data_IF_640249191601
#
_entry.id   IF_640249191601
#
_cell.length_a   1.000
_cell.length_b   1.000
_cell.length_c   1.000
_cell.angle_alpha   90.00
_cell.angle_beta   90.00
_cell.angle_gamma   90.00
#
_symmetry.space_group_name_H-M   'P 1'
#
loop_
_entity.id
_entity.type
_entity.pdbx_description
1 polymer ?
#
# COMPACT_ATOMS: atom_id res chain seq x y z
N UNK A 1 -46.00 17.55 -25.14
CA UNK A 1 -45.08 17.91 -25.00
C UNK A 1 -44.81 18.08 -23.38
N UNK A 2 -44.73 17.53 -22.85
CA UNK A 2 -43.78 17.20 -21.45
C UNK A 2 -42.54 16.82 -21.20
N UNK A 3 -41.90 17.72 -20.10
CA UNK A 3 -39.99 17.51 -19.94
C UNK A 3 -40.22 15.90 -19.11
N UNK A 4 -38.60 15.83 -19.09
CA UNK A 4 -38.10 15.62 -17.99
C UNK A 4 -36.60 15.40 -18.32
N UNK A 5 -35.65 15.86 -17.29
CA UNK A 5 -34.40 15.95 -17.02
C UNK A 5 -33.96 14.42 -16.70
N UNK A 6 -32.47 14.10 -17.19
CA UNK A 6 -32.42 12.57 -16.75
C UNK A 6 -30.39 13.65 -16.39
N UNK A 7 -30.34 13.95 -15.49
CA UNK A 7 -28.47 14.59 -14.97
C UNK A 7 -28.10 13.05 -14.95
N UNK A 8 -27.15 13.10 -15.90
CA UNK A 8 -26.32 11.63 -15.78
C UNK A 8 -25.75 12.39 -14.85
N UNK A 9 -25.00 12.21 -13.60
CA UNK A 9 -24.02 12.67 -12.58
C UNK A 9 -22.48 12.67 -12.78
N UNK A 10 -22.00 13.86 -12.55
CA UNK A 10 -20.49 13.88 -12.35
C UNK A 10 -19.76 12.14 -11.84
N UNK A 11 -19.05 11.58 -12.84
CA UNK A 11 -18.89 10.26 -12.09
C UNK A 11 -17.33 11.07 -11.48
N UNK A 12 -17.80 10.84 -9.97
CA UNK A 12 -17.20 11.49 -8.59
C UNK A 12 -15.66 9.87 -9.28
N UNK A 13 -14.82 10.44 -9.62
CA UNK A 13 -13.22 10.14 -9.56
C UNK A 13 -12.99 9.53 -8.19
N UNK A 14 -13.31 8.44 -7.79
CA UNK A 14 -12.99 8.09 -6.40
C UNK A 14 -12.01 8.14 -6.29
N UNK A 15 -11.08 8.69 -5.40
CA UNK A 15 -9.61 9.11 -5.26
C UNK A 15 -9.30 7.29 -5.11
N UNK A 16 -7.97 7.22 -5.54
CA UNK A 16 -6.94 5.86 -5.63
C UNK A 16 -7.30 5.70 -4.59
N UNK A 17 -8.03 4.15 -4.08
CA UNK A 17 -8.17 3.71 -2.95
C UNK A 17 -6.82 3.76 -2.19
N UNK A 18 -6.72 4.43 -1.40
CA UNK A 18 -5.10 4.30 -0.47
C UNK A 18 -4.60 2.99 -0.31
N UNK A 19 -5.44 1.66 -0.52
CA UNK A 19 -4.69 0.50 -1.09
C UNK A 19 -3.80 0.49 -2.39
N UNK A 20 -4.54 1.35 -3.26
CA UNK A 20 -3.63 1.32 -4.47
C UNK A 20 -2.60 2.32 -4.96
N UNK A 21 -2.72 3.52 -3.67
CA UNK A 21 -1.05 4.16 -3.36
C UNK A 21 -0.28 3.62 -2.67
N UNK A 22 -0.87 2.94 -1.91
CA UNK A 22 -0.33 1.56 -0.84
C UNK A 22 0.94 0.70 -1.30
N UNK A 23 0.04 0.13 -2.48
CA UNK A 23 0.51 -0.64 -3.67
C UNK A 23 2.11 -0.26 -3.79
N UNK A 24 1.69 0.56 -4.77
CA UNK A 24 2.89 1.86 -5.69
C UNK A 24 4.16 1.71 -4.90
N UNK A 25 3.66 2.67 -3.36
CA UNK A 25 4.60 2.31 -2.91
C UNK A 25 6.13 1.45 -2.32
N UNK A 26 4.91 -0.01 -1.91
CA UNK A 26 5.97 -0.90 -1.79
C UNK A 26 6.47 -1.55 -3.07
N UNK A 27 6.06 -1.16 -3.82
CA UNK A 27 6.24 -1.64 -5.64
C UNK A 27 7.40 -1.09 -6.06
N UNK A 28 8.10 0.20 -5.70
CA UNK A 28 8.95 1.23 -5.57
C UNK A 28 10.29 0.40 -5.06
N UNK A 29 10.49 -0.40 -4.09
CA UNK A 29 11.47 -1.41 -3.45
C UNK A 29 11.71 -2.36 -4.74
N UNK A 30 13.02 -2.42 -5.23
CA UNK A 30 13.68 -2.82 -6.28
C UNK A 30 13.99 -3.97 -5.81
N UNK A 31 13.42 -5.02 -4.49
CA UNK A 31 13.56 -6.23 -4.19
C UNK A 31 12.22 -7.00 -3.31
N UNK A 32 11.21 -5.84 -3.12
CA UNK A 32 9.58 -6.65 -3.01
C UNK A 32 9.21 -6.63 -4.30
N UNK A 33 9.06 -7.65 -4.73
CA UNK A 33 8.00 -7.90 -6.07
C UNK A 33 7.11 -7.78 -5.37
N UNK A 34 5.60 -7.91 -6.86
CA UNK A 34 3.96 -7.69 -6.57
C UNK A 34 3.77 -8.26 -5.88
N UNK A 35 4.03 -10.01 -5.55
CA UNK A 35 3.58 -10.65 -4.82
C UNK A 35 3.87 -10.19 -3.02
N UNK A 36 5.26 -9.86 -2.60
CA UNK A 36 5.45 -9.70 -1.28
C UNK A 36 4.85 -8.35 -0.80
N UNK A 37 3.93 -7.52 -1.54
CA UNK A 37 3.55 -6.08 -1.61
C UNK A 37 2.23 -6.60 -1.32
N UNK A 38 1.55 -7.32 -2.31
CA UNK A 38 -0.13 -7.83 -1.80
C UNK A 38 0.00 -8.52 -0.83
N UNK A 39 0.61 -9.69 -0.33
CA UNK A 39 1.54 -10.36 1.26
C UNK A 39 1.01 -9.31 2.18
N UNK A 40 2.03 -8.37 2.13
CA UNK A 40 2.14 -7.63 3.23
C UNK A 40 1.02 -6.58 3.54
N UNK A 41 0.28 -6.27 2.79
CA UNK A 41 -0.94 -5.65 2.47
C UNK A 41 -2.60 -6.50 3.70
N UNK A 42 -2.31 -7.67 2.79
CA UNK A 42 -3.03 -8.36 3.40
C UNK A 42 -3.02 -9.43 4.68
N UNK A 43 -1.83 -9.40 5.13
CA UNK A 43 -1.29 -9.85 6.43
C UNK A 43 -1.37 -8.46 7.49
N UNK A 44 -0.69 -6.79 7.19
CA UNK A 44 -0.89 -5.80 7.93
C UNK A 44 -2.07 -5.64 8.01
N UNK A 45 -2.84 -5.21 7.13
CA UNK A 45 -4.19 -4.91 6.92
C UNK A 45 -3.72 -3.06 6.23
N UNK A 46 -3.03 -2.44 6.63
CA UNK A 46 -2.54 -1.07 6.54
C UNK A 46 -0.63 -0.69 6.37
N UNK A 47 -1.07 0.23 5.50
CA UNK A 47 0.78 0.66 5.83
C UNK A 47 1.49 1.45 6.90
N UNK A 48 0.22 1.67 7.78
CA UNK A 48 0.31 2.34 9.12
C UNK A 48 0.95 1.22 9.87
N UNK A 49 0.87 -0.26 10.04
CA UNK A 49 0.94 -1.06 10.07
C UNK A 49 2.07 -1.44 9.97
N UNK A 50 2.01 -1.73 8.50
CA UNK A 50 3.70 -1.86 8.38
C UNK A 50 4.83 -1.50 8.44
N UNK A 51 4.89 0.38 8.34
CA UNK A 51 5.29 0.98 8.91
C UNK A 51 5.85 0.60 10.37
N UNK A 52 5.00 0.43 10.91
CA UNK A 52 5.26 0.52 12.31
C UNK A 52 5.71 -1.41 12.77
N UNK A 53 5.49 -2.30 12.17
CA UNK A 53 6.09 -3.74 12.32
C UNK A 53 7.41 -3.69 12.88
N UNK A 54 7.56 -4.99 13.40
CA UNK A 54 8.94 -5.11 13.28
C UNK A 54 9.85 -5.89 12.22
N UNK A 55 10.79 -5.71 11.95
CA UNK A 55 11.43 -6.52 11.23
C UNK A 55 11.42 -8.39 11.33
N UNK A 56 11.19 -8.26 12.38
CA UNK A 56 11.10 -9.97 12.11
C UNK A 56 9.21 -10.43 12.35
N UNK A 57 8.54 -9.55 12.27
CA UNK A 57 7.05 -9.85 11.38
C UNK A 57 6.95 -9.94 9.63
N UNK A 58 8.13 -8.70 9.43
CA UNK A 58 8.16 -8.22 7.82
C UNK A 58 8.71 -9.61 7.72
N UNK A 59 9.35 -10.51 8.21
CA UNK A 59 10.42 -11.74 8.02
C UNK A 59 9.51 -12.33 7.69
N UNK A 60 8.26 -12.96 8.27
CA UNK A 60 7.18 -13.87 8.03
C UNK A 60 6.87 -14.11 7.18
N UNK A 61 6.65 -12.62 5.92
CA UNK A 61 6.37 -12.66 4.88
C UNK A 61 7.27 -12.57 3.71
N UNK A 62 8.25 -11.66 4.04
CA UNK A 62 9.35 -11.19 2.88
C UNK A 62 10.24 -12.23 2.69
N UNK A 63 10.92 -12.63 3.76
CA UNK A 63 11.92 -13.76 4.24
C UNK A 63 12.64 -12.90 4.81
N UNK A 64 13.90 -13.17 5.37
CA UNK A 64 14.68 -12.36 6.30
C UNK A 64 15.96 -11.43 5.81
N UNK A 65 16.38 -12.17 4.46
CA UNK A 65 16.94 -11.44 3.34
C UNK A 65 16.16 -9.89 2.73
N UNK A 66 14.61 -9.80 2.63
CA UNK A 66 13.77 -9.00 2.49
C UNK A 66 13.50 -7.95 3.46
N UNK A 67 13.60 -8.72 4.27
CA UNK A 67 12.71 -7.86 5.53
C UNK A 67 13.77 -6.71 6.34
N UNK A 68 15.16 -6.80 6.11
CA UNK A 68 16.67 -6.79 6.84
C UNK A 68 16.05 -5.13 5.12
N UNK A 69 16.04 -5.11 4.29
CA UNK A 69 15.82 -4.16 3.04
C UNK A 69 14.65 -2.85 3.50
N UNK A 70 13.47 -3.75 3.34
CA UNK A 70 12.05 -3.39 3.96
C UNK A 70 12.34 -2.59 5.14
N UNK A 71 12.53 -3.16 6.07
CA UNK A 71 12.34 -2.27 7.37
C UNK A 71 13.47 -1.21 7.70
N UNK A 72 14.71 -1.53 6.93
CA UNK A 72 15.90 -0.21 6.75
C UNK A 72 14.84 0.51 5.87
N UNK A 73 13.76 0.54 4.81
CA UNK A 73 13.12 1.72 3.75
C UNK A 73 12.19 2.07 4.90
N UNK A 74 11.12 1.43 5.48
CA UNK A 74 10.02 1.81 5.99
C UNK A 74 10.27 2.81 7.05
N UNK A 75 11.75 2.82 8.13
CA UNK A 75 11.99 3.26 8.83
C UNK A 75 12.89 4.77 7.97
N UNK A 76 13.25 4.77 7.11
CA UNK A 76 13.98 5.80 6.68
C UNK A 76 12.17 6.51 6.08
N UNK A 77 11.38 6.14 5.22
CA UNK A 77 10.03 7.03 5.04
C UNK A 77 9.34 7.81 6.43
N UNK A 78 9.42 6.61 7.51
CA UNK A 78 8.81 7.34 8.90
C UNK A 78 9.52 8.50 9.38
N UNK A 79 10.96 8.55 9.17
CA UNK A 79 11.82 9.47 9.58
C UNK A 79 11.36 11.15 8.76
N UNK A 80 11.21 10.49 7.28
CA UNK A 80 11.25 11.63 6.78
C UNK A 80 9.55 12.84 6.71
N UNK A 81 8.69 12.28 7.97
CA UNK A 81 7.56 12.96 8.07
C UNK A 81 7.60 13.52 9.69
#
# INVERSE_FOLDING_TARGET
VQKDESGTKPVQISEPSPECQMIKVLKVLPRIGDVNAEELITNFGSLSTILTASQEELSQIVGERNSQLLYRFLRRIKADK
#
